data_IF_273578025323
#
_entry.id   IF_273578025323
#
_cell.length_a   1.000
_cell.length_b   1.000
_cell.length_c   1.000
_cell.angle_alpha   90.00
_cell.angle_beta   90.00
_cell.angle_gamma   90.00
#
_symmetry.space_group_name_H-M   'P 1'
#
loop_
_entity.id
_entity.type
_entity.pdbx_description
1 polymer ?
#
# COMPACT_ATOMS: atom_id res chain seq x y z
N UNK A 1 33.41 26.02 41.70
CA UNK A 1 32.38 26.30 41.24
C UNK A 1 32.07 24.91 40.48
N UNK A 2 31.31 24.26 40.26
CA UNK A 2 30.97 22.64 39.76
C UNK A 2 30.30 23.21 38.65
N UNK A 3 30.81 22.07 38.07
CA UNK A 3 30.68 22.82 36.48
C UNK A 3 29.36 21.59 36.33
N UNK A 4 28.35 22.05 35.59
CA UNK A 4 27.19 21.10 34.98
C UNK A 4 27.29 20.50 33.77
N UNK A 5 27.56 19.88 33.59
CA UNK A 5 27.70 19.28 32.26
C UNK A 5 26.77 18.11 31.51
N UNK A 6 26.38 17.72 30.56
CA UNK A 6 25.46 17.52 29.84
C UNK A 6 25.82 16.00 29.96
N UNK A 7 24.92 14.91 29.94
CA UNK A 7 25.02 13.63 29.97
C UNK A 7 25.61 13.32 28.57
N UNK A 8 25.95 12.31 28.23
CA UNK A 8 26.44 11.34 27.12
C UNK A 8 26.08 9.60 27.66
N UNK A 9 26.73 8.85 27.11
CA UNK A 9 26.14 7.70 26.62
C UNK A 9 27.36 6.83 27.76
N UNK A 10 28.52 7.78 27.74
CA UNK A 10 29.68 7.31 28.45
C UNK A 10 30.05 8.20 29.94
N UNK A 11 29.30 9.53 30.15
CA UNK A 11 29.46 10.01 30.63
C UNK A 11 27.90 10.87 31.44
N UNK A 12 27.86 10.60 32.60
CA UNK A 12 26.83 11.24 33.20
C UNK A 12 26.89 13.19 33.53
N UNK A 13 25.68 13.45 33.73
CA UNK A 13 25.21 14.74 33.08
C UNK A 13 23.76 15.20 33.84
N UNK A 14 23.75 16.21 33.38
CA UNK A 14 22.48 16.87 33.08
C UNK A 14 21.49 16.45 31.80
N UNK A 15 20.55 16.54 31.64
CA UNK A 15 19.34 16.18 30.43
C UNK A 15 18.71 16.96 30.33
N UNK A 16 17.72 17.61 29.24
CA UNK A 16 17.09 18.55 29.24
C UNK A 16 15.71 17.49 28.64
N UNK A 17 14.51 17.27 29.58
CA UNK A 17 13.33 16.89 28.81
C UNK A 17 12.92 17.42 27.98
N UNK A 18 12.20 16.42 26.74
CA UNK A 18 11.30 16.82 26.03
C UNK A 18 10.12 16.39 25.45
N UNK A 19 8.66 16.45 25.43
CA UNK A 19 7.82 15.65 25.53
C UNK A 19 7.47 16.04 23.79
N UNK A 20 8.23 16.36 23.15
CA UNK A 20 7.67 16.25 21.37
C UNK A 20 7.29 14.65 20.97
N UNK A 21 6.80 14.78 20.32
CA UNK A 21 6.60 13.06 19.39
C UNK A 21 7.36 12.78 18.38
N UNK A 22 8.13 14.14 17.61
CA UNK A 22 8.48 14.04 16.38
C UNK A 22 10.24 14.62 16.36
N UNK A 23 10.87 14.67 17.66
CA UNK A 23 11.95 15.46 18.28
C UNK A 23 13.25 14.38 17.33
N UNK A 24 14.09 14.93 16.76
CA UNK A 24 15.15 14.02 16.10
C UNK A 24 16.48 14.50 16.96
N UNK A 25 16.32 15.38 18.22
CA UNK A 25 17.35 15.83 19.11
C UNK A 25 18.16 14.25 19.76
N UNK A 26 19.06 13.89 19.97
CA UNK A 26 20.12 12.73 20.64
C UNK A 26 20.55 13.40 21.79
N UNK A 27 19.84 15.24 21.79
CA UNK A 27 20.51 15.69 23.26
C UNK A 27 19.38 15.88 24.64
N UNK A 28 18.04 15.62 23.76
CA UNK A 28 17.22 15.44 24.70
C UNK A 28 16.36 13.97 25.35
N UNK A 29 16.09 14.02 26.53
CA UNK A 29 15.47 12.56 27.05
C UNK A 29 13.92 12.91 26.78
N UNK A 30 13.20 12.31 26.24
CA UNK A 30 12.33 11.38 25.99
C UNK A 30 11.15 11.82 27.56
N UNK A 31 10.21 12.08 27.42
CA UNK A 31 8.92 12.03 28.36
C UNK A 31 8.09 10.95 28.39
N UNK A 32 7.18 10.02 29.30
CA UNK A 32 6.57 8.93 29.50
C UNK A 32 5.86 9.57 28.68
N UNK A 33 5.17 11.48 28.67
CA UNK A 33 4.22 11.74 27.62
C UNK A 33 4.26 11.31 26.32
N UNK A 34 5.29 12.14 25.74
CA UNK A 34 6.06 11.59 24.28
C UNK A 34 5.62 10.23 24.15
N UNK A 35 6.27 9.38 24.91
CA UNK A 35 6.03 7.59 24.79
C UNK A 35 4.41 7.44 24.58
N UNK A 36 3.81 8.15 25.67
CA UNK A 36 2.11 7.20 26.00
C UNK A 36 1.25 7.97 24.46
N UNK A 37 1.79 9.34 24.03
CA UNK A 37 1.39 9.67 22.47
C UNK A 37 1.51 8.93 21.52
N UNK A 38 3.14 8.79 21.34
CA UNK A 38 3.51 8.05 20.23
C UNK A 38 2.66 6.57 20.27
N UNK A 39 2.76 5.45 21.32
CA UNK A 39 2.49 4.87 21.32
C UNK A 39 0.61 4.32 21.30
N UNK A 40 -0.26 5.36 21.49
CA UNK A 40 -1.34 5.51 21.24
C UNK A 40 -1.58 5.44 19.97
N UNK A 41 -0.76 6.30 19.32
CA UNK A 41 -0.96 6.63 17.89
C UNK A 41 -0.75 5.13 17.08
N UNK A 42 0.40 4.34 17.08
CA UNK A 42 0.99 3.71 16.77
C UNK A 42 -0.20 2.12 16.96
N UNK A 43 -1.11 2.14 18.02
CA UNK A 43 -2.33 1.02 18.33
C UNK A 43 -3.12 1.38 17.51
N UNK A 44 -3.38 2.55 16.72
CA UNK A 44 -4.11 2.96 15.75
C UNK A 44 -3.88 2.38 14.08
N UNK A 45 -2.24 1.88 13.82
CA UNK A 45 -2.34 1.57 12.63
C UNK A 45 -2.31 -0.09 12.61
N UNK A 46 -2.59 -0.57 11.17
CA UNK A 46 -2.66 -1.57 11.30
C UNK A 46 -1.59 -2.51 11.50
N UNK A 47 -2.18 -3.99 11.55
CA UNK A 47 -0.73 -5.24 12.20
C UNK A 47 0.26 -5.56 11.00
N UNK A 48 1.27 -5.79 11.45
CA UNK A 48 2.11 -5.82 10.11
C UNK A 48 2.06 -7.28 9.40
N UNK A 49 1.39 -8.04 10.77
CA UNK A 49 0.83 -9.32 9.93
C UNK A 49 -0.32 -9.88 9.62
N UNK A 50 -0.50 -9.56 8.38
CA UNK A 50 -2.32 -9.62 7.62
C UNK A 50 -3.10 -8.61 8.38
N UNK A 51 -2.76 -7.21 8.14
CA UNK A 51 -3.47 -6.45 7.97
C UNK A 51 -4.58 -6.30 7.15
N UNK A 52 -5.93 -5.72 7.86
CA UNK A 52 -6.99 -5.73 7.61
C UNK A 52 -7.08 -3.89 7.58
N UNK A 53 -7.03 -3.55 6.34
CA UNK A 53 -6.98 -2.61 5.81
C UNK A 53 -8.31 -1.53 5.69
N UNK A 54 -8.67 -0.53 6.49
CA UNK A 54 -10.19 0.25 6.02
C UNK A 54 -10.01 1.18 5.38
N UNK A 55 -11.69 2.18 4.64
CA UNK A 55 -11.61 3.49 3.99
C UNK A 55 -11.60 3.07 2.69
N UNK A 56 -10.42 3.64 2.20
CA UNK A 56 -9.96 3.70 0.61
C UNK A 56 -8.86 3.58 0.47
N UNK A 57 -8.26 2.49 1.10
CA UNK A 57 -6.38 2.20 0.54
C UNK A 57 -6.17 2.21 -0.71
N UNK A 58 -4.55 3.06 -1.15
CA UNK A 58 -4.31 3.64 -2.52
C UNK A 58 -2.41 2.75 -2.25
N UNK A 59 -2.63 2.18 -3.64
CA UNK A 59 -1.04 1.33 -3.87
C UNK A 59 -0.44 1.97 -5.35
N UNK A 60 0.19 2.30 -5.70
CA UNK A 60 1.13 2.61 -7.06
C UNK A 60 0.71 1.15 -7.97
N UNK A 61 0.01 1.61 -9.30
CA UNK A 61 -0.53 0.82 -9.99
C UNK A 61 0.94 0.50 -10.44
N UNK A 62 0.56 -1.20 -10.63
CA UNK A 62 1.87 -2.27 -10.96
C UNK A 62 2.01 -1.97 -12.37
N UNK A 63 2.82 -2.55 -13.17
CA UNK A 63 3.10 -2.57 -14.42
C UNK A 63 2.43 -3.42 -15.09
N UNK A 64 1.88 -3.22 -16.05
CA UNK A 64 0.75 -4.82 -16.75
C UNK A 64 1.27 -6.24 -16.97
N UNK A 65 2.90 -6.30 -16.81
CA UNK A 65 3.39 -7.89 -17.05
C UNK A 65 3.70 -8.11 -15.41
N UNK A 66 3.05 -7.43 -14.71
CA UNK A 66 4.01 -8.08 -13.17
C UNK A 66 3.28 -9.22 -13.03
N UNK A 67 4.54 -9.66 -12.71
CA UNK A 67 4.37 -11.56 -11.89
C UNK A 67 4.58 -11.91 -9.93
N UNK A 68 5.19 -10.55 -9.72
CA UNK A 68 5.47 -10.82 -8.14
C UNK A 68 4.20 -10.94 -6.68
N UNK A 69 4.88 -10.67 -5.82
CA UNK A 69 4.07 -10.61 -4.61
C UNK A 69 3.52 -8.59 -4.70
N UNK A 70 3.45 -8.33 -5.83
CA UNK A 70 2.80 -6.38 -5.97
C UNK A 70 1.42 -6.86 -5.54
N UNK A 71 0.86 -5.95 -4.68
CA UNK A 71 -0.53 -5.32 -4.42
C UNK A 71 -0.76 -4.90 -5.34
N UNK A 72 -2.36 -5.46 -6.21
CA UNK A 72 -3.18 -5.75 -7.10
C UNK A 72 -3.65 -4.40 -6.73
N UNK A 73 -4.21 -3.19 -7.78
CA UNK A 73 -5.09 -2.45 -7.04
C UNK A 73 -6.54 -2.49 -8.45
N UNK A 74 -7.22 -1.20 -8.22
CA UNK A 74 -8.49 -1.50 -9.22
C UNK A 74 -7.81 -1.25 -10.60
N UNK A 75 -6.93 -0.19 -10.71
CA UNK A 75 -6.64 -0.07 -12.14
C UNK A 75 -5.60 -0.86 -12.53
N UNK A 76 -5.25 -1.71 -12.07
CA UNK A 76 -4.41 -2.78 -12.81
C UNK A 76 -5.50 -3.61 -13.28
N UNK A 77 -6.13 -4.20 -12.32
CA UNK A 77 -7.40 -4.98 -12.83
C UNK A 77 -8.25 -4.79 -13.71
N UNK A 78 -8.29 -3.56 -13.98
CA UNK A 78 -9.20 -2.72 -15.32
C UNK A 78 -8.72 -2.97 -16.61
N UNK A 79 -7.17 -2.47 -16.34
CA UNK A 79 -6.30 -2.27 -17.26
C UNK A 79 -5.99 -3.78 -18.30
N UNK A 80 -5.57 -4.97 -17.47
CA UNK A 80 -6.21 -6.29 -17.88
C UNK A 80 -7.16 -6.80 -18.21
N UNK A 81 -8.20 -6.46 -17.28
CA UNK A 81 -9.82 -7.02 -18.25
C UNK A 81 -9.95 -6.18 -19.63
N UNK A 82 -9.53 -4.79 -19.84
CA UNK A 82 -9.57 -4.27 -21.15
C UNK A 82 -8.67 -4.80 -22.30
N UNK A 83 -7.61 -4.98 -21.91
CA UNK A 83 -6.35 -5.96 -22.47
C UNK A 83 -6.83 -7.63 -22.98
N UNK A 84 -7.87 -8.45 -22.25
CA UNK A 84 -8.39 -9.21 -22.00
C UNK A 84 -9.83 -9.00 -23.12
N UNK A 85 -10.45 -8.39 -23.03
CA UNK A 85 -11.91 -8.00 -24.24
C UNK A 85 -11.27 -7.72 -24.71
N UNK A 86 -10.52 -7.01 -25.31
CA UNK A 86 -9.61 -6.09 -26.58
C UNK A 86 -9.24 -7.06 -27.45
N UNK A 87 -8.70 -8.35 -27.02
CA UNK A 87 -8.06 -9.27 -27.44
C UNK A 87 -9.01 -10.19 -28.36
N UNK A 88 -10.54 -10.68 -27.75
CA UNK A 88 -11.92 -11.09 -27.94
C UNK A 88 -13.06 -10.52 -28.54
N UNK A 89 -12.28 -9.30 -29.64
CA UNK A 89 -13.23 -8.99 -30.28
C UNK A 89 -13.87 -9.57 -31.73
N UNK A 90 -11.98 -9.35 -32.20
CA UNK A 90 -12.16 -10.34 -34.07
C UNK A 90 -12.60 -11.93 -33.80
N UNK A 91 -12.04 -12.54 -32.75
CA UNK A 91 -12.74 -13.86 -32.62
C UNK A 91 -14.27 -14.05 -32.58
N UNK A 92 -15.08 -12.99 -32.00
CA UNK A 92 -16.64 -12.80 -31.60
C UNK A 92 -17.33 -12.34 -33.14
N UNK A 93 -16.65 -11.46 -33.85
CA UNK A 93 -16.93 -11.20 -35.21
C UNK A 93 -17.28 -12.41 -35.91
N UNK A 94 -16.10 -13.09 -36.01
CA UNK A 94 -16.12 -14.65 -36.90
C UNK A 94 -17.16 -15.53 -36.29
N UNK A 95 -17.40 -15.79 -34.77
CA UNK A 95 -18.38 -16.38 -34.13
C UNK A 95 -20.08 -16.14 -34.90
N UNK A 96 -20.14 -14.71 -35.02
CA UNK A 96 -21.16 -14.17 -35.35
C UNK A 96 -21.59 -14.89 -36.82
N UNK A 97 -20.23 -14.47 -37.48
CA UNK A 97 -20.32 -14.61 -39.26
C UNK A 97 -20.68 -16.32 -38.80
N UNK A 98 -20.08 -17.35 -38.66
CA UNK A 98 -20.58 -18.49 -38.36
C UNK A 98 -21.76 -19.10 -38.18
N UNK A 99 -22.59 -18.28 -37.08
CA UNK A 99 -23.82 -18.59 -36.90
C UNK A 99 -24.56 -18.21 -37.63
N UNK A 100 -24.15 -17.17 -38.45
CA UNK A 100 -25.34 -16.62 -39.37
C UNK A 100 -25.17 -17.49 -40.47
N UNK A 101 -24.05 -17.93 -41.20
CA UNK A 101 -23.58 -18.27 -42.23
C UNK A 101 -24.31 -20.15 -41.89
N UNK A 102 -24.74 -20.31 -40.89
CA UNK A 102 -24.94 -21.83 -40.68
C UNK A 102 -26.66 -21.55 -40.26
N UNK A 103 -27.43 -20.76 -39.48
CA UNK A 103 -28.79 -20.60 -39.36
C UNK A 103 -29.13 -19.75 -41.18
N UNK A 104 -28.36 -19.41 -41.96
CA UNK A 104 -29.08 -19.41 -43.90
C UNK A 104 -28.42 -20.20 -44.28
N UNK A 105 -27.88 -21.05 -44.03
CA UNK A 105 -27.44 -22.47 -44.81
C UNK A 105 -28.61 -23.21 -45.25
N UNK A 106 -29.40 -23.53 -46.61
CA UNK A 106 -30.79 -24.28 -46.69
C UNK A 106 -30.45 -25.95 -46.74
N UNK A 107 -29.15 -26.39 -46.60
CA UNK A 107 -28.75 -27.49 -45.95
C UNK A 107 -28.72 -27.85 -44.16
N UNK A 108 -28.52 -27.00 -43.42
CA UNK A 108 -28.74 -26.89 -42.18
C UNK A 108 -29.98 -26.28 -41.59
N UNK A 109 -30.87 -25.98 -42.32
CA UNK A 109 -32.11 -25.21 -42.04
C UNK A 109 -33.42 -26.01 -41.21
#
# INVERSE_FOLDING_TARGET
MISLEDASLTKKGIVKLSSATDSDSEALAATPKAVKTVMGEVRTKAPLDSPAFTGTPTTPTPPGDAKGLQTTNAEFVRKLIAALVGSVLEPLDTLQELADALGNDPNFA
#
